data_IF_450736723938
#
_entry.id   IF_450736723938
#
_cell.length_a   1.000
_cell.length_b   1.000
_cell.length_c   1.000
_cell.angle_alpha   90.00
_cell.angle_beta   90.00
_cell.angle_gamma   90.00
#
_symmetry.space_group_name_H-M   'P 1'
#
loop_
_entity.id
_entity.type
_entity.pdbx_description
1 polymer ?
#
# COMPACT_ATOMS: atom_id res chain seq x y z
N UNK A 1 0.03 28.65 -3.80
CA UNK A 1 0.28 28.03 -2.69
C UNK A 1 1.30 26.74 -3.13
N UNK A 2 2.45 26.58 -2.31
CA UNK A 2 3.38 25.28 -2.94
C UNK A 2 3.00 24.03 -2.64
N UNK A 3 2.81 23.23 -3.59
CA UNK A 3 2.61 21.49 -3.16
C UNK A 3 3.68 20.45 -2.97
N UNK A 4 3.82 20.27 -1.86
CA UNK A 4 4.50 19.75 -1.52
C UNK A 4 4.06 17.91 -2.03
N UNK A 5 5.06 17.16 -2.38
CA UNK A 5 5.05 15.58 -2.65
C UNK A 5 6.21 14.57 -2.20
N UNK A 6 5.47 13.76 -1.77
CA UNK A 6 6.59 12.61 -0.96
C UNK A 6 6.18 11.29 -1.68
N UNK A 7 6.90 11.03 -2.06
CA UNK A 7 6.65 9.33 -2.66
C UNK A 7 7.87 8.09 -1.95
N UNK A 8 7.03 7.55 -2.07
CA UNK A 8 7.46 6.21 -0.96
C UNK A 8 7.65 4.77 -1.95
N UNK A 9 8.41 4.19 -2.57
CA UNK A 9 8.97 2.60 -3.18
C UNK A 9 10.21 2.12 -2.62
N UNK A 10 9.67 1.09 -2.08
CA UNK A 10 10.83 0.16 -1.92
C UNK A 10 11.94 -0.47 -2.50
N UNK A 11 11.10 -0.79 -3.79
CA UNK A 11 11.87 -1.25 -5.06
C UNK A 11 13.31 -0.96 -5.00
N UNK A 12 14.21 -1.57 -5.24
CA UNK A 12 15.52 -1.31 -5.42
C UNK A 12 16.11 -0.92 -6.82
N UNK A 13 15.20 -1.58 -7.67
CA UNK A 13 15.30 -1.30 -9.59
C UNK A 13 14.57 -0.01 -9.80
N UNK A 14 13.78 0.75 -8.67
CA UNK A 14 12.97 1.88 -9.65
C UNK A 14 14.18 2.84 -9.28
N UNK A 15 13.81 3.53 -10.96
CA UNK A 15 14.24 4.78 -11.41
C UNK A 15 13.13 5.60 -11.51
N UNK A 16 12.95 6.61 -10.86
CA UNK A 16 12.18 7.85 -11.23
C UNK A 16 13.29 8.96 -11.67
N UNK A 17 12.98 9.77 -12.85
CA UNK A 17 13.88 11.04 -13.08
C UNK A 17 13.41 12.22 -12.35
N UNK A 18 12.02 12.47 -12.26
CA UNK A 18 11.77 13.68 -12.53
C UNK A 18 10.34 13.96 -11.22
N UNK A 19 10.64 12.81 -9.88
CA UNK A 19 10.56 13.43 -8.66
C UNK A 19 11.48 12.89 -7.57
N UNK A 20 11.42 13.81 -6.90
CA UNK A 20 12.76 12.71 -5.42
C UNK A 20 11.60 11.46 -5.01
N UNK A 21 12.00 10.65 -4.63
CA UNK A 21 11.20 9.72 -3.83
C UNK A 21 12.01 8.98 -2.66
N UNK A 22 11.23 8.58 -2.23
CA UNK A 22 11.83 8.15 -0.60
C UNK A 22 12.62 6.34 -1.29
N UNK A 23 13.43 6.00 -1.37
CA UNK A 23 13.66 4.10 -1.13
C UNK A 23 13.51 3.75 0.23
N UNK A 24 12.10 4.12 0.49
CA UNK A 24 11.41 3.34 2.05
C UNK A 24 10.06 2.44 2.20
N UNK A 25 9.68 1.66 2.77
CA UNK A 25 8.93 0.82 2.97
C UNK A 25 8.35 1.22 4.20
N UNK A 26 6.93 2.27 3.96
CA UNK A 26 6.30 2.77 5.19
C UNK A 26 5.57 1.50 6.35
N UNK A 27 5.47 1.12 7.45
CA UNK A 27 5.09 0.03 8.26
C UNK A 27 4.64 0.67 9.61
N UNK A 28 4.10 -0.38 10.28
CA UNK A 28 3.97 0.06 11.46
C UNK A 28 4.89 0.16 12.69
N UNK A 29 6.47 -0.65 12.41
CA UNK A 29 7.46 -0.08 12.65
C UNK A 29 8.87 -0.02 11.93
N UNK A 30 9.59 0.88 12.92
CA UNK A 30 11.39 0.98 12.32
C UNK A 30 11.89 -0.56 12.45
N UNK A 31 11.94 -1.75 11.51
CA UNK A 31 12.74 -2.80 11.17
C UNK A 31 13.26 -3.21 9.75
N UNK A 32 13.60 -4.05 9.94
CA UNK A 32 14.02 -5.00 8.39
C UNK A 32 13.31 -5.88 8.33
N UNK A 33 13.14 -6.06 7.01
CA UNK A 33 11.71 -6.92 6.69
C UNK A 33 12.21 -7.65 5.22
N UNK A 34 11.82 -8.42 5.29
CA UNK A 34 12.02 -8.69 3.91
C UNK A 34 10.80 -8.25 2.71
N UNK A 35 11.27 -7.85 1.52
CA UNK A 35 10.85 -7.33 0.49
C UNK A 35 10.27 -8.31 -0.54
N UNK A 36 9.72 -8.52 -0.91
CA UNK A 36 9.39 -10.06 -2.34
C UNK A 36 9.09 -8.77 -3.64
N UNK A 37 10.34 -8.38 -4.69
CA UNK A 37 9.76 -7.74 -5.58
C UNK A 37 9.65 -8.74 -7.03
N UNK A 38 8.58 -8.33 -7.52
CA UNK A 38 8.04 -9.05 -8.66
C UNK A 38 8.47 -9.05 -9.82
N UNK A 39 9.35 -10.09 -10.46
CA UNK A 39 10.53 -10.06 -11.32
C UNK A 39 9.55 -10.25 -13.11
N UNK A 40 8.24 -10.28 -12.82
CA UNK A 40 7.70 -10.41 -13.90
C UNK A 40 7.52 -9.11 -14.34
N UNK A 41 6.72 -8.21 -13.13
CA UNK A 41 6.23 -6.64 -13.36
C UNK A 41 6.86 -5.81 -12.16
N UNK A 42 8.21 -5.44 -12.29
CA UNK A 42 8.70 -4.56 -10.84
C UNK A 42 7.54 -3.83 -10.67
N UNK A 43 7.10 -2.99 -11.38
CA UNK A 43 6.14 -1.82 -10.80
C UNK A 43 5.15 -2.06 -10.40
N UNK A 44 4.54 -3.80 -10.32
CA UNK A 44 3.36 -4.22 -9.74
C UNK A 44 3.12 -5.61 -9.13
N UNK A 45 2.31 -5.49 -8.22
CA UNK A 45 2.36 -6.96 -7.40
C UNK A 45 3.88 -6.64 -6.40
N UNK A 46 4.60 -6.30 -6.45
CA UNK A 46 5.53 -5.80 -5.37
C UNK A 46 5.23 -5.40 -3.80
N UNK A 47 5.45 -6.38 -2.60
CA UNK A 47 5.02 -6.36 -1.28
C UNK A 47 5.99 -6.82 0.16
N UNK A 48 5.69 -6.02 1.05
CA UNK A 48 6.34 -6.79 2.60
C UNK A 48 5.02 -7.64 2.50
N UNK A 49 4.47 -8.36 1.70
CA UNK A 49 3.33 -9.31 1.97
C UNK A 49 3.58 -10.70 1.12
N UNK A 50 3.61 -12.27 1.84
CA UNK A 50 3.61 -12.78 0.74
C UNK A 50 2.48 -12.87 0.27
N UNK A 51 0.94 -12.64 0.36
CA UNK A 51 -0.32 -12.97 -0.19
C UNK A 51 0.03 -12.78 -1.59
N UNK A 52 0.39 -11.58 -2.57
CA UNK A 52 0.89 -11.71 -3.99
C UNK A 52 1.85 -12.48 -4.42
N UNK A 53 2.80 -12.95 -4.17
CA UNK A 53 3.62 -14.19 -4.22
C UNK A 53 2.76 -15.72 -3.80
N UNK A 54 2.45 -15.81 -3.19
CA UNK A 54 1.90 -17.15 -2.95
C UNK A 54 0.48 -17.34 -3.61
N UNK A 55 0.12 -16.19 -4.21
CA UNK A 55 -1.31 -17.03 -4.97
C UNK A 55 -0.80 -17.49 -5.97
N UNK A 56 -0.84 -19.20 -6.08
CA UNK A 56 -0.68 -19.71 -7.40
C UNK A 56 -1.34 -19.53 -8.43
N UNK A 57 -2.55 -18.63 -8.82
CA UNK A 57 -3.43 -18.78 -9.53
C UNK A 57 -2.71 -17.59 -10.78
N UNK A 58 -2.63 -16.40 -9.77
CA UNK A 58 -1.76 -14.83 -10.52
C UNK A 58 -0.69 -15.35 -10.71
N UNK A 59 0.30 -16.42 -10.27
CA UNK A 59 1.66 -16.44 -10.77
C UNK A 59 1.57 -17.21 -12.08
N UNK A 60 0.84 -18.06 -12.33
CA UNK A 60 0.32 -19.32 -13.39
C UNK A 60 0.06 -18.37 -14.58
N UNK A 61 -1.11 -17.18 -14.19
CA UNK A 61 -1.26 -16.46 -15.15
C UNK A 61 -0.47 -15.18 -15.70
N UNK A 62 0.53 -14.98 -14.40
CA UNK A 62 1.50 -13.93 -15.29
C UNK A 62 2.52 -14.63 -16.10
N UNK A 63 3.17 -16.25 -15.71
CA UNK A 63 4.16 -16.58 -16.20
C UNK A 63 3.26 -16.61 -17.89
N UNK A 64 2.37 -17.60 -17.78
CA UNK A 64 2.03 -17.30 -19.35
C UNK A 64 1.73 -16.01 -20.14
N UNK A 65 1.46 -15.22 -19.59
CA UNK A 65 1.64 -13.89 -20.33
C UNK A 65 2.92 -13.03 -20.69
N UNK A 66 3.76 -13.70 -19.56
CA UNK A 66 5.23 -12.84 -19.83
C UNK A 66 6.04 -14.35 -20.85
N UNK A 67 5.51 -15.07 -21.27
CA UNK A 67 6.22 -15.98 -21.98
C UNK A 67 7.73 -16.64 -21.31
N UNK A 68 7.67 -16.30 -19.78
CA UNK A 68 9.02 -16.46 -19.35
C UNK A 68 8.74 -17.27 -17.55
N UNK A 69 9.45 -18.74 -17.99
CA UNK A 69 8.85 -19.76 -17.06
C UNK A 69 9.71 -19.45 -16.05
N UNK A 70 10.91 -18.88 -15.97
CA UNK A 70 11.62 -18.90 -14.98
C UNK A 70 11.95 -17.56 -14.33
N UNK A 71 10.83 -16.22 -14.39
CA UNK A 71 11.16 -15.63 -13.19
C UNK A 71 9.82 -15.66 -12.32
N UNK A 72 10.33 -14.85 -11.18
CA UNK A 72 9.29 -15.27 -10.20
C UNK A 72 9.52 -13.99 -9.15
N UNK A 73 9.51 -14.26 -8.08
CA UNK A 73 9.60 -13.05 -7.04
C UNK A 73 10.94 -13.72 -6.16
N UNK A 74 12.44 -12.32 -6.61
CA UNK A 74 13.19 -12.07 -5.61
C UNK A 74 12.97 -11.89 -4.20
N UNK A 75 13.70 -12.18 -3.24
CA UNK A 75 13.71 -11.28 -1.58
C UNK A 75 14.58 -10.29 -1.36
N UNK A 76 14.23 -9.53 -1.53
CA UNK A 76 15.49 -8.36 -0.68
C UNK A 76 15.16 -7.83 0.23
N UNK A 77 16.23 -7.52 1.31
CA UNK A 77 16.32 -6.79 3.05
C UNK A 77 16.26 -5.76 2.96
N UNK A 78 14.84 -4.95 3.30
CA UNK A 78 14.50 -3.55 3.21
C UNK A 78 14.40 -3.03 4.24
N UNK A 79 15.08 -1.40 4.77
CA UNK A 79 14.55 -1.06 6.08
C UNK A 79 13.05 -0.64 6.06
N UNK A 80 12.44 -0.80 7.08
CA UNK A 80 10.88 -0.16 7.49
C UNK A 80 11.27 1.52 8.03
N UNK A 81 10.36 2.26 7.94
CA UNK A 81 9.86 3.39 8.97
C UNK A 81 8.42 3.26 9.09
N UNK A 82 8.06 4.28 10.03
CA UNK A 82 6.61 4.79 10.96
C UNK A 82 5.82 6.30 9.62
N UNK A 83 5.04 6.07 9.23
CA UNK A 83 4.66 7.16 8.40
C UNK A 83 4.40 8.60 9.50
N UNK A 84 4.37 8.01 10.49
CA UNK A 84 4.56 9.22 11.79
C UNK A 84 6.19 9.64 12.40
N UNK A 85 7.14 8.63 12.12
CA UNK A 85 8.64 9.40 11.69
C UNK A 85 8.81 10.09 10.85
N UNK A 86 8.43 9.91 9.77
CA UNK A 86 8.88 10.23 8.69
C UNK A 86 8.26 11.77 8.62
N UNK A 87 7.20 11.59 9.25
CA UNK A 87 6.34 13.34 9.18
C UNK A 87 6.56 14.09 10.21
N UNK A 88 7.83 13.27 11.36
CA UNK A 88 8.34 14.24 12.22
C UNK A 88 9.47 14.63 11.60
N UNK A 89 10.42 13.47 11.29
CA UNK A 89 12.04 14.41 10.54
C UNK A 89 11.78 15.18 9.86
N UNK A 90 10.66 15.41 8.89
CA UNK A 90 10.38 16.51 7.86
C UNK A 90 9.50 17.55 8.18
N UNK A 91 9.06 17.79 9.27
CA UNK A 91 8.53 18.78 10.00
C UNK A 91 6.98 18.45 9.25
N UNK A 92 6.32 18.05 8.58
CA UNK A 92 5.11 17.69 8.35
C UNK A 92 4.15 17.44 9.16
N UNK A 93 3.03 18.57 9.36
CA UNK A 93 2.37 18.41 10.57
C UNK A 93 0.64 18.32 9.90
N UNK A 94 0.04 18.05 8.56
CA UNK A 94 -0.69 17.94 8.05
C UNK A 94 -0.17 17.36 7.20
N UNK A 95 -1.29 16.46 6.52
CA UNK A 95 -1.53 15.96 5.25
C UNK A 95 -2.59 16.31 4.72
N UNK A 96 -2.86 16.57 3.35
CA UNK A 96 -3.72 17.39 2.46
C UNK A 96 -4.58 16.26 1.87
N UNK A 97 -3.43 15.07 1.60
CA UNK A 97 -4.08 13.85 0.66
C UNK A 97 -2.84 12.67 0.70
N UNK A 98 -3.61 11.81 1.22
CA UNK A 98 -2.60 10.56 1.66
C UNK A 98 -3.09 9.01 0.18
N UNK A 99 -2.51 8.55 -0.65
CA UNK A 99 -2.33 8.00 -1.04
C UNK A 99 -1.82 6.58 -0.71
N UNK A 100 -2.23 5.28 -0.27
CA UNK A 100 -1.72 3.97 0.16
C UNK A 100 -2.35 2.94 -0.64
N UNK A 101 -1.01 2.65 -1.64
CA UNK A 101 -1.15 1.83 -2.47
C UNK A 101 0.44 0.74 -2.20
N UNK A 102 -0.29 -0.23 -1.42
CA UNK A 102 1.26 -0.71 -0.36
C UNK A 102 0.58 -2.88 -0.58
N UNK A 103 0.21 -3.22 -1.77
CA UNK A 103 -0.17 -4.40 -1.73
C UNK A 103 -0.13 -5.46 -0.65
N UNK A 104 -1.11 -5.43 -0.08
CA UNK A 104 -1.72 -6.06 1.47
C UNK A 104 -0.97 -5.29 2.95
N UNK A 105 -0.19 -4.39 2.63
CA UNK A 105 0.29 -3.89 4.06
C UNK A 105 -0.41 -2.54 3.92
N UNK A 106 -1.42 -1.48 4.10
CA UNK A 106 -2.20 -0.72 4.18
C UNK A 106 -2.66 -0.61 5.36
N UNK A 107 -2.75 -1.56 6.42
CA UNK A 107 -3.34 -1.08 8.02
C UNK A 107 -1.99 -0.96 8.29
N UNK A 108 -1.08 -2.03 8.07
CA UNK A 108 0.67 -1.51 8.94
C UNK A 108 0.95 -0.40 8.04
N UNK A 109 0.62 0.35 7.55
CA UNK A 109 1.28 1.99 7.01
C UNK A 109 0.28 2.77 7.65
N UNK A 110 -1.25 2.34 8.19
CA UNK A 110 -2.09 3.21 9.18
C UNK A 110 -2.03 3.46 10.09
N UNK A 111 -1.27 2.11 10.90
CA UNK A 111 -1.08 2.09 11.87
C UNK A 111 0.58 2.43 12.67
N UNK A 112 1.50 2.95 11.39
CA UNK A 112 2.30 3.50 11.77
C UNK A 112 2.44 5.36 11.38
N UNK A 113 1.09 5.50 10.96
CA UNK A 113 0.46 6.96 11.42
C UNK A 113 -0.22 7.47 12.18
N UNK A 114 -0.54 6.78 13.45
CA UNK A 114 -1.45 7.23 14.52
C UNK A 114 -1.54 8.40 14.50
N UNK A 115 -0.28 9.68 14.31
CA UNK A 115 -0.56 10.79 15.38
C UNK A 115 -0.86 11.69 13.72
N UNK A 116 0.10 11.27 12.71
CA UNK A 116 -0.06 12.57 11.77
C UNK A 116 -1.85 12.03 10.87
N UNK A 117 -2.39 11.13 11.30
CA UNK A 117 -3.92 10.57 10.72
C UNK A 117 -4.82 11.53 11.58
N UNK A 118 -4.62 11.72 12.36
CA UNK A 118 -5.41 13.35 13.36
C UNK A 118 -5.68 14.54 12.17
N UNK A 119 -4.43 14.83 11.36
CA UNK A 119 -4.39 15.90 10.55
C UNK A 119 -4.07 15.26 9.43
N UNK A 120 -4.85 14.06 8.91
CA UNK A 120 -4.34 13.95 7.40
C UNK A 120 -6.04 14.08 7.39
N UNK A 121 -6.47 15.33 5.94
CA UNK A 121 -7.51 15.53 5.78
C UNK A 121 -8.59 14.40 4.82
N UNK A 122 -7.89 13.94 3.80
CA UNK A 122 -8.26 12.77 2.64
C UNK A 122 -7.31 11.66 2.44
N UNK A 123 -7.85 10.34 2.41
CA UNK A 123 -7.34 9.12 2.52
C UNK A 123 -7.50 8.17 1.45
N UNK A 124 -6.57 8.34 0.08
CA UNK A 124 -7.50 7.01 -1.06
C UNK A 124 -6.43 5.73 -0.49
N UNK A 125 -7.36 4.55 -0.44
CA UNK A 125 -6.62 2.97 -0.37
C UNK A 125 -7.19 2.46 -1.22
N UNK A 126 -6.17 1.94 -2.00
CA UNK A 126 -6.16 0.31 -2.32
C UNK A 126 -6.34 -0.73 -1.31
N UNK A 127 -7.35 -1.26 -1.02
CA UNK A 127 -7.50 -2.08 0.05
C UNK A 127 -7.80 -3.57 -0.54
N UNK A 128 -6.58 -4.24 -0.74
CA UNK A 128 -6.41 -5.76 -1.22
C UNK A 128 -6.32 -6.91 -0.02
N UNK A 129 -6.83 -7.96 0.05
CA UNK A 129 -6.96 -9.04 0.31
C UNK A 129 -7.17 -10.61 -0.59
N UNK A 130 -7.23 -11.96 0.09
CA UNK A 130 -7.66 -12.79 -0.53
C UNK A 130 -9.27 -12.96 -0.63
N UNK A 131 -9.71 -13.77 -1.58
CA UNK A 131 -11.25 -13.77 -1.70
C UNK A 131 -11.89 -14.14 -0.37
N UNK A 132 -10.95 -14.57 0.53
CA UNK A 132 -11.14 -15.63 1.98
C UNK A 132 -11.06 -14.55 2.64
N UNK A 133 -10.37 -13.31 3.01
CA UNK A 133 -10.44 -12.64 3.75
C UNK A 133 -10.69 -11.24 3.71
N UNK A 134 -11.06 -11.10 2.40
CA UNK A 134 -11.34 -9.60 1.93
C UNK A 134 -11.70 -8.81 2.78
N UNK A 135 -12.96 -9.29 2.86
CA UNK A 135 -14.52 -8.51 4.01
C UNK A 135 -13.52 -8.56 5.45
N UNK A 136 -12.72 -9.17 5.73
CA UNK A 136 -12.33 -9.19 7.46
C UNK A 136 -10.94 -7.48 7.03
N UNK A 137 -10.20 -7.76 6.57
CA UNK A 137 -8.97 -6.50 6.16
C UNK A 137 -9.82 -5.48 5.83
N UNK A 138 -10.94 -5.75 4.59
CA UNK A 138 -11.37 -4.23 4.40
C UNK A 138 -12.33 -3.85 5.47
N UNK A 139 -12.70 -4.73 6.66
CA UNK A 139 -13.98 -4.18 7.61
C UNK A 139 -12.99 -3.75 8.60
N UNK A 140 -11.16 -4.08 9.16
CA UNK A 140 -11.12 -3.09 9.86
C UNK A 140 -10.24 -2.19 9.72
N UNK A 141 -9.63 -1.94 8.29
CA UNK A 141 -9.33 -0.82 7.85
C UNK A 141 -10.36 0.48 7.92
N UNK A 142 -12.06 0.11 7.56
CA UNK A 142 -12.58 0.98 7.64
C UNK A 142 -12.94 1.34 9.01
N UNK A 143 -13.03 0.59 10.18
CA UNK A 143 -13.59 0.30 11.41
C UNK A 143 -12.11 1.81 11.98
N UNK A 144 -11.25 1.10 11.63
CA UNK A 144 -10.02 1.51 12.02
C UNK A 144 -9.78 3.28 11.68
N UNK A 145 -10.49 3.77 10.75
CA UNK A 145 -10.25 5.14 10.38
C UNK A 145 -11.39 5.70 10.40
N UNK A 146 -13.04 5.18 11.02
CA UNK A 146 -14.10 5.53 10.97
C UNK A 146 -13.73 5.80 12.45
N UNK A 147 -13.98 4.70 13.48
CA UNK A 147 -14.09 4.56 14.92
C UNK A 147 -12.98 5.72 15.69
N UNK A 148 -11.52 5.53 15.48
CA UNK A 148 -10.41 6.27 15.88
C UNK A 148 -10.36 7.52 15.02
N UNK A 149 -10.72 7.86 14.30
CA UNK A 149 -10.38 9.55 13.46
C UNK A 149 -11.48 10.13 12.90
N UNK A 150 -12.24 9.50 12.95
CA UNK A 150 -13.83 10.40 12.40
C UNK A 150 -13.87 10.12 10.99
N UNK A 151 -13.14 9.73 9.74
CA UNK A 151 -13.45 9.09 8.76
C UNK A 151 -14.68 8.73 7.98
N UNK A 152 -14.98 9.23 7.10
CA UNK A 152 -16.52 8.38 6.52
C UNK A 152 -15.83 8.34 4.45
N UNK A 153 -16.23 7.24 4.50
CA UNK A 153 -15.82 7.01 2.68
C UNK A 153 -16.94 8.02 2.18
N UNK A 154 -16.23 8.25 0.81
CA UNK A 154 -16.51 9.00 0.15
C UNK A 154 -16.82 8.33 -1.17
N UNK A 155 -15.94 7.71 -1.90
CA UNK A 155 -16.66 6.68 -2.80
C UNK A 155 -15.38 5.41 -2.82
N UNK A 156 -16.27 4.17 -3.27
CA UNK A 156 -15.54 3.53 -3.21
C UNK A 156 -15.74 2.45 -4.64
N UNK A 157 -15.24 1.70 -4.81
CA UNK A 157 -14.85 1.15 -6.43
C UNK A 157 -14.29 -0.21 -6.69
N UNK A 158 -14.85 -1.37 -6.85
CA UNK A 158 -14.16 -2.60 -6.94
C UNK A 158 -13.25 -2.89 -8.10
N UNK A 159 -12.07 -3.26 -7.78
CA UNK A 159 -11.08 -3.49 -8.73
C UNK A 159 -11.05 -5.27 -9.68
N UNK A 160 -12.15 -5.09 -10.44
CA UNK A 160 -12.51 -6.28 -11.16
C UNK A 160 -11.49 -7.14 -12.05
N UNK A 161 -10.62 -6.61 -12.32
CA UNK A 161 -9.49 -7.06 -13.18
C UNK A 161 -8.62 -8.30 -12.24
N UNK A 162 -8.38 -8.27 -11.10
CA UNK A 162 -7.62 -8.74 -10.33
C UNK A 162 -8.49 -10.19 -10.14
N UNK A 163 -9.77 -10.26 -9.31
CA UNK A 163 -10.59 -11.56 -9.38
C UNK A 163 -11.09 -12.37 -10.52
N UNK A 164 -10.60 -11.92 -12.02
CA UNK A 164 -10.91 -12.84 -12.78
C UNK A 164 -9.60 -13.71 -13.05
N UNK A 165 -8.03 -13.14 -12.86
CA UNK A 165 -6.90 -14.15 -12.68
C UNK A 165 -6.19 -14.25 -11.37
N UNK A 166 -6.58 -14.12 -10.64
CA UNK A 166 -6.04 -14.15 -9.10
C UNK A 166 -7.32 -14.72 -8.18
N UNK A 167 -6.30 -15.47 -6.71
CA UNK A 167 -6.86 -15.47 -5.74
C UNK A 167 -7.93 -14.38 -4.93
N UNK A 168 -7.29 -13.30 -5.24
CA UNK A 168 -7.45 -11.74 -4.26
C UNK A 168 -8.72 -10.92 -4.96
N UNK A 169 -9.30 -9.88 -4.23
CA UNK A 169 -10.08 -9.01 -4.26
C UNK A 169 -9.04 -7.81 -4.08
N UNK A 170 -9.82 -6.65 -4.52
CA UNK A 170 -9.00 -5.20 -4.50
C UNK A 170 -10.29 -4.49 -4.31
N UNK A 171 -10.50 -3.37 -3.53
CA UNK A 171 -10.91 -2.13 -3.63
C UNK A 171 -10.53 -0.98 -3.60
N UNK A 172 -10.18 0.12 -4.46
CA UNK A 172 -10.06 1.36 -4.23
C UNK A 172 -11.17 2.17 -3.12
N UNK A 173 -10.89 3.09 -2.12
CA UNK A 173 -11.69 3.41 -0.96
C UNK A 173 -11.02 5.09 -0.94
N UNK A 174 -12.04 6.19 -1.04
CA UNK A 174 -11.76 7.22 -0.65
C UNK A 174 -12.17 7.63 0.55
N UNK A 175 -11.56 8.16 1.36
CA UNK A 175 -11.82 8.25 2.93
C UNK A 175 -11.75 9.91 3.24
N UNK A 176 -12.82 10.45 3.48
CA UNK A 176 -12.78 11.91 3.66
C UNK A 176 -13.37 12.14 5.13
N UNK A 177 -12.16 13.45 6.14
CA UNK A 177 -12.21 13.48 7.50
C UNK A 177 -13.73 14.20 7.04
N UNK A 178 -14.39 14.14 8.71
CA UNK A 178 -15.13 14.59 9.00
C UNK A 178 -15.12 15.92 9.63
N UNK A 179 -14.82 17.12 9.04
CA UNK A 179 -15.19 18.40 9.68
C UNK A 179 -16.63 18.93 10.46
N UNK A 180 -16.64 18.99 11.82
CA UNK A 180 -16.93 19.07 12.57
C UNK A 180 -17.37 20.51 12.48
#
# INVERSE_FOLDING_TARGET
KNTHFFLFDPNPNLKISDFKYNKLALSNKVEVRDYYLNDFFPSSGSSLKTIVKDDKLWNFSRKLLSLNLNKGFSSHKIKTDTLDNFCINNKINKIDILKIDAEGSELEILLGGKNILKYTYMIQIEILGTKNNFTEVYSEICSFLQKNYNYRILIEKNIWSLEIFSNMKAKDVLFIKNTN
#
